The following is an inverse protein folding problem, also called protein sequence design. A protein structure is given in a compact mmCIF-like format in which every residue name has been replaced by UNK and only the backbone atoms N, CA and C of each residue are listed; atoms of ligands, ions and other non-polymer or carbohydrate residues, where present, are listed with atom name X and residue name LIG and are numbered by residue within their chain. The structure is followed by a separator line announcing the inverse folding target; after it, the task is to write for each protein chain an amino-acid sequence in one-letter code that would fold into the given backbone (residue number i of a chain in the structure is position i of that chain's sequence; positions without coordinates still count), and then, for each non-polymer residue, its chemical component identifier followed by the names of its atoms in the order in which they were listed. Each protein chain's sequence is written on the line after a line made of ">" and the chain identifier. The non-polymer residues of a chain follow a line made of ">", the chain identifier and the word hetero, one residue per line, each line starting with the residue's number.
data_IF_761605956652
#
_entry.id   IF_761605956652
#
_cell.length_a   1.000
_cell.length_b   1.000
_cell.length_c   1.000
_cell.angle_alpha   90.00
_cell.angle_beta   90.00
_cell.angle_gamma   90.00
#
_symmetry.space_group_name_H-M   'P 1'
#
loop_
_entity.id
_entity.type
_entity.pdbx_description
1 polymer ?
#
# COMPACT_ATOMS: atom_id res chain seq x y z
N UNK A 1 -32.77 -83.17 -19.95
CA UNK A 1 -32.62 -82.62 -18.59
C UNK A 1 -33.23 -81.09 -18.27
N UNK A 2 -34.23 -80.81 -17.43
CA UNK A 2 -34.51 -79.22 -17.33
C UNK A 2 -34.02 -78.93 -15.76
N UNK A 3 -32.66 -77.66 -16.44
CA UNK A 3 -31.93 -77.11 -15.27
C UNK A 3 -32.68 -76.63 -14.56
N UNK A 4 -33.59 -77.22 -13.83
CA UNK A 4 -34.68 -76.13 -12.73
C UNK A 4 -33.32 -74.93 -11.33
N UNK A 5 -33.03 -74.33 -11.99
CA UNK A 5 -31.94 -73.22 -11.49
C UNK A 5 -30.84 -72.35 -12.21
N UNK A 6 -31.23 -72.51 -13.24
CA UNK A 6 -30.63 -71.45 -14.46
C UNK A 6 -31.16 -70.33 -14.13
N UNK A 7 -32.31 -69.79 -13.46
CA UNK A 7 -33.31 -68.63 -14.17
C UNK A 7 -32.39 -67.61 -12.41
N UNK A 8 -32.30 -68.61 -11.39
CA UNK A 8 -31.60 -67.85 -10.21
C UNK A 8 -30.22 -67.82 -10.46
N UNK A 9 -29.12 -68.34 -10.97
CA UNK A 9 -27.99 -68.35 -11.53
C UNK A 9 -27.59 -66.95 -12.56
N UNK A 10 -28.64 -66.84 -13.40
CA UNK A 10 -28.78 -65.58 -14.41
C UNK A 10 -29.02 -64.04 -13.48
N UNK A 11 -30.27 -64.54 -12.67
CA UNK A 11 -30.73 -63.43 -11.77
C UNK A 11 -29.70 -63.24 -10.28
N UNK A 12 -28.56 -64.11 -10.22
CA UNK A 12 -27.67 -63.39 -8.76
C UNK A 12 -26.39 -63.13 -10.06
N UNK A 13 -26.39 -63.80 -11.04
CA UNK A 13 -25.17 -62.82 -12.35
C UNK A 13 -25.40 -61.61 -12.34
N UNK A 14 -26.16 -61.20 -12.99
CA UNK A 14 -27.11 -59.58 -13.07
C UNK A 14 -26.71 -58.84 -12.28
N UNK A 15 -26.99 -59.51 -11.17
CA UNK A 15 -27.10 -58.45 -9.80
C UNK A 15 -25.27 -57.99 -9.33
N UNK A 16 -24.77 -59.12 -9.72
CA UNK A 16 -23.39 -58.95 -9.42
C UNK A 16 -22.72 -58.11 -10.39
N UNK A 17 -22.83 -57.92 -11.71
CA UNK A 17 -22.34 -57.20 -12.58
C UNK A 17 -22.57 -55.25 -12.60
N UNK A 18 -24.11 -54.81 -11.61
CA UNK A 18 -24.42 -53.90 -11.38
C UNK A 18 -23.61 -53.40 -10.15
N UNK A 19 -22.84 -53.91 -9.54
CA UNK A 19 -21.88 -53.28 -8.09
C UNK A 19 -20.92 -52.87 -8.61
N UNK A 20 -20.41 -53.10 -9.69
CA UNK A 20 -18.91 -52.15 -10.36
C UNK A 20 -19.61 -50.82 -10.68
N UNK A 21 -19.15 -49.46 -9.77
CA UNK A 21 -19.68 -48.19 -9.62
C UNK A 21 -18.41 -47.84 -11.41
N UNK A 22 -17.34 -48.53 -11.98
CA UNK A 22 -16.66 -48.09 -13.02
C UNK A 22 -17.87 -47.53 -14.07
N UNK A 23 -18.68 -48.07 -14.24
CA UNK A 23 -19.62 -48.60 -15.71
C UNK A 23 -20.62 -47.64 -16.02
N UNK A 24 -20.84 -46.81 -14.97
CA UNK A 24 -21.54 -45.13 -15.37
C UNK A 24 -20.12 -43.79 -15.32
N UNK A 25 -19.50 -44.11 -15.82
CA UNK A 25 -18.25 -42.96 -15.46
C UNK A 25 -18.07 -42.71 -14.27
N UNK A 26 -18.43 -42.98 -13.33
CA UNK A 26 -18.11 -42.86 -11.66
C UNK A 26 -16.51 -43.21 -11.31
N UNK A 27 -15.51 -42.93 -12.09
CA UNK A 27 -14.14 -43.38 -12.24
C UNK A 27 -13.85 -42.61 -11.11
N UNK A 28 -13.13 -43.23 -9.87
CA UNK A 28 -12.59 -42.64 -8.98
C UNK A 28 -11.89 -41.23 -9.35
N UNK A 29 -12.20 -40.15 -8.94
CA UNK A 29 -10.98 -39.05 -9.28
C UNK A 29 -9.96 -38.97 -8.89
N UNK A 30 -8.95 -38.95 -10.04
CA UNK A 30 -7.51 -39.33 -9.92
C UNK A 30 -7.15 -37.78 -8.76
N UNK A 31 -6.01 -38.45 -7.98
CA UNK A 31 -5.60 -36.93 -7.52
C UNK A 31 -5.08 -35.82 -7.97
N UNK A 32 -5.70 -34.94 -8.22
CA UNK A 32 -4.95 -33.59 -9.02
C UNK A 32 -3.66 -33.16 -8.39
N UNK A 33 -2.85 -33.22 -8.90
CA UNK A 33 -1.75 -33.04 -8.77
C UNK A 33 -1.70 -31.19 -8.92
N UNK A 34 -2.54 -30.50 -7.59
CA UNK A 34 -2.40 -29.08 -7.45
C UNK A 34 -1.04 -28.45 -7.74
N UNK A 35 -0.97 -28.08 -9.20
CA UNK A 35 0.36 -27.03 -9.07
C UNK A 35 0.42 -26.01 -8.16
N UNK A 36 0.58 -26.10 -7.11
CA UNK A 36 0.52 -24.89 -5.73
C UNK A 36 1.66 -23.68 -6.76
N UNK A 37 2.80 -23.55 -7.75
CA UNK A 37 2.79 -22.34 -8.37
C UNK A 37 2.39 -22.01 -9.41
N UNK A 38 0.99 -22.55 -10.74
CA UNK A 38 0.53 -22.21 -10.86
C UNK A 38 -1.04 -21.00 -10.47
N UNK A 39 -0.73 -21.50 -8.59
CA UNK A 39 -1.96 -20.47 -8.22
C UNK A 39 -1.73 -19.34 -7.40
N UNK A 40 -0.22 -19.49 -6.94
CA UNK A 40 0.35 -17.97 -6.24
C UNK A 40 1.09 -17.15 -7.37
N UNK A 41 -0.20 -16.06 -6.98
CA UNK A 41 -0.13 -14.90 -7.55
C UNK A 41 1.29 -13.99 -7.25
N UNK A 42 2.68 -14.08 -8.29
CA UNK A 42 3.40 -13.30 -7.93
C UNK A 42 3.70 -11.99 -7.79
N UNK A 43 4.41 -11.60 -6.35
CA UNK A 43 4.04 -10.29 -5.96
C UNK A 43 5.43 -9.37 -6.39
N UNK A 44 6.33 -9.87 -7.20
CA UNK A 44 7.58 -9.43 -7.38
C UNK A 44 7.10 -8.69 -8.60
N UNK A 45 7.51 -7.10 -8.53
CA UNK A 45 7.77 -6.17 -9.45
C UNK A 45 8.67 -6.28 -10.86
N UNK A 46 9.78 -7.22 -10.02
CA UNK A 46 10.98 -7.28 -10.79
C UNK A 46 12.09 -5.84 -11.81
N UNK A 47 11.72 -5.04 -10.55
CA UNK A 47 11.95 -3.96 -10.66
C UNK A 47 12.73 -2.90 -9.32
N UNK A 48 12.95 -2.04 -9.44
CA UNK A 48 13.87 -0.95 -7.72
C UNK A 48 12.19 -0.24 -7.78
N UNK A 49 12.24 0.57 -6.73
CA UNK A 49 11.18 1.25 -6.23
C UNK A 49 11.05 2.78 -7.08
N UNK A 50 12.15 3.17 -7.83
CA UNK A 50 12.25 4.42 -8.48
C UNK A 50 11.89 3.99 -9.85
N UNK A 51 12.10 2.64 -10.17
CA UNK A 51 11.69 1.97 -11.67
C UNK A 51 10.35 2.17 -11.75
N UNK A 52 9.85 1.60 -10.70
CA UNK A 52 8.23 0.99 -10.11
C UNK A 52 7.17 2.79 -10.08
N UNK A 53 7.95 3.51 -9.44
CA UNK A 53 7.00 4.61 -9.47
C UNK A 53 7.29 5.48 -11.14
N UNK A 54 8.28 5.14 -11.61
CA UNK A 54 8.38 5.57 -13.21
C UNK A 54 7.44 5.13 -14.55
N UNK A 55 7.27 3.59 -13.98
CA UNK A 55 6.05 2.71 -14.68
C UNK A 55 5.12 3.35 -14.39
N UNK A 56 4.44 3.95 -13.41
CA UNK A 56 3.17 4.08 -13.23
C UNK A 56 2.77 5.54 -12.95
N UNK A 57 3.25 5.96 -13.93
CA UNK A 57 2.98 7.57 -13.94
C UNK A 57 1.29 8.14 -13.49
N UNK A 58 0.29 7.10 -13.64
CA UNK A 58 -0.90 7.10 -13.71
C UNK A 58 -1.64 7.59 -12.41
N UNK A 59 -0.82 7.12 -11.42
CA UNK A 59 -0.91 6.47 -9.88
C UNK A 59 0.30 7.67 -9.05
N UNK A 60 1.52 8.01 -9.81
CA UNK A 60 2.20 8.44 -9.29
C UNK A 60 2.97 9.42 -9.53
N UNK A 61 2.53 10.19 -11.02
CA UNK A 61 3.17 11.53 -11.41
C UNK A 61 3.46 12.66 -10.47
N UNK A 62 2.61 12.79 -9.19
CA UNK A 62 3.19 13.57 -8.27
C UNK A 62 4.78 13.29 -7.17
N UNK A 63 4.49 12.15 -6.79
CA UNK A 63 5.26 11.40 -6.65
C UNK A 63 6.69 11.59 -7.20
N UNK A 64 6.83 11.49 -8.20
CA UNK A 64 7.68 11.31 -9.12
C UNK A 64 8.49 12.71 -9.16
N UNK A 65 7.63 13.62 -9.27
CA UNK A 65 8.10 14.95 -9.25
C UNK A 65 8.60 15.50 -7.87
N UNK A 66 7.90 15.14 -6.82
CA UNK A 66 8.62 15.35 -5.42
C UNK A 66 10.38 14.75 -5.04
N UNK A 67 9.67 13.74 -5.46
CA UNK A 67 11.57 12.56 -5.67
C UNK A 67 12.92 13.28 -6.55
N UNK A 68 12.23 13.38 -7.88
CA UNK A 68 13.24 14.70 -8.70
C UNK A 68 13.14 15.72 -7.88
N UNK A 69 12.71 16.65 -7.81
CA UNK A 69 12.70 17.94 -6.97
C UNK A 69 13.76 17.93 -5.95
N UNK A 70 13.78 16.74 -5.43
CA UNK A 70 14.44 16.18 -4.02
C UNK A 70 16.10 15.84 -4.10
N UNK A 71 16.44 15.31 -5.15
CA UNK A 71 17.20 14.66 -5.81
C UNK A 71 17.45 12.79 -4.88
N UNK A 72 16.32 12.54 -4.54
CA UNK A 72 16.11 11.19 -4.03
C UNK A 72 16.18 9.82 -4.58
N UNK A 73 16.54 10.17 -6.11
CA UNK A 73 16.15 8.70 -6.75
C UNK A 73 17.18 7.71 -6.36
N UNK A 74 18.23 7.72 -5.97
CA UNK A 74 19.34 6.97 -5.01
C UNK A 74 18.36 6.30 -3.73
N UNK A 75 17.83 7.26 -3.25
CA UNK A 75 17.28 6.55 -1.88
C UNK A 75 16.46 5.38 -2.28
N UNK A 76 15.47 5.77 -3.22
CA UNK A 76 14.48 4.73 -3.58
C UNK A 76 15.03 3.80 -4.44
N UNK A 77 16.18 3.56 -4.31
CA UNK A 77 17.03 2.20 -4.99
C UNK A 77 17.88 1.67 -3.62
N UNK A 78 17.59 1.80 -2.81
CA UNK A 78 17.86 1.17 -1.49
C UNK A 78 17.43 -0.16 -1.59
N UNK A 79 18.45 -0.90 -0.72
CA UNK A 79 18.06 -2.52 -0.32
C UNK A 79 17.56 -2.30 1.56
N UNK A 80 16.77 -3.34 1.86
CA UNK A 80 16.75 -3.42 3.36
C UNK A 80 15.44 -2.20 3.66
N UNK A 81 15.03 -2.15 3.05
CA UNK A 81 13.61 -1.37 3.40
C UNK A 81 12.05 -1.61 3.18
N UNK A 82 10.89 -0.88 3.23
CA UNK A 82 9.89 -0.61 3.09
C UNK A 82 9.44 0.64 2.88
N UNK A 83 9.40 0.42 1.18
CA UNK A 83 8.53 1.91 1.15
C UNK A 83 7.16 1.69 1.15
N UNK A 84 6.39 3.07 1.76
CA UNK A 84 5.04 3.65 1.56
C UNK A 84 4.70 4.55 0.60
N UNK A 85 4.24 4.27 -0.31
CA UNK A 85 4.45 4.94 -1.80
C UNK A 85 3.11 5.79 -1.78
N UNK A 86 2.75 7.00 -1.48
CA UNK A 86 1.60 7.97 -1.84
C UNK A 86 1.43 7.92 -3.36
N UNK A 87 -0.51 7.83 -3.25
CA UNK A 87 -0.14 8.25 -4.53
C UNK A 87 -1.01 9.08 -4.82
N UNK A 88 -1.20 9.88 -6.45
CA UNK A 88 -1.65 11.15 -6.44
C UNK A 88 -3.08 11.13 -5.18
N UNK A 89 -3.72 10.85 -5.08
CA UNK A 89 -4.75 10.54 -4.52
C UNK A 89 -4.22 10.82 -2.83
N UNK A 90 -3.62 10.90 -2.57
CA UNK A 90 -2.25 11.28 -1.58
C UNK A 90 -2.55 12.64 -1.26
N UNK A 91 -1.78 13.19 -1.88
CA UNK A 91 -1.96 14.38 -2.57
C UNK A 91 -2.86 15.54 -2.63
N UNK A 92 -3.50 14.93 -3.58
CA UNK A 92 -4.88 15.80 -4.08
C UNK A 92 -6.01 15.87 -3.27
N UNK A 93 -6.40 14.87 -2.68
CA UNK A 93 -7.83 14.29 -2.17
C UNK A 93 -8.66 15.48 -1.48
N UNK A 94 -9.72 15.87 -1.95
CA UNK A 94 -10.43 16.93 -1.43
C UNK A 94 -12.03 16.22 -0.84
N UNK A 95 -12.05 16.93 0.56
CA UNK A 95 -13.23 17.29 1.18
C UNK A 95 -12.85 15.88 2.49
N UNK A 96 -13.43 14.95 2.74
CA UNK A 96 -13.39 14.09 4.17
C UNK A 96 -11.80 13.34 4.23
N UNK A 97 -11.27 13.10 2.96
CA UNK A 97 -9.90 12.25 3.05
C UNK A 97 -8.84 13.67 2.61
N UNK A 98 -8.90 14.23 3.82
CA UNK A 98 -7.67 16.02 3.70
C UNK A 98 -6.62 15.33 3.29
N UNK A 99 -6.53 15.45 1.48
CA UNK A 99 -5.40 15.40 1.15
C UNK A 99 -3.92 16.29 1.74
N UNK A 100 -2.26 16.27 1.07
CA UNK A 100 -1.27 16.60 1.80
C UNK A 100 -1.45 18.65 1.02
N UNK A 101 -1.77 18.70 0.11
CA UNK A 101 -1.84 19.64 -0.45
C UNK A 101 -3.24 21.15 0.24
N UNK A 102 -4.10 20.07 0.79
CA UNK A 102 -5.01 21.08 1.38
C UNK A 102 -4.62 21.29 2.69
N UNK A 103 -4.60 20.15 3.48
CA UNK A 103 -3.79 20.11 4.83
C UNK A 103 -2.57 21.15 4.94
N UNK A 104 -1.42 21.66 4.24
CA UNK A 104 -0.43 21.71 3.71
C UNK A 104 -0.16 23.21 2.79
N UNK A 105 -1.61 24.30 3.36
CA UNK A 105 -1.19 25.38 2.36
C UNK A 105 -0.27 26.36 2.28
N UNK A 106 0.15 26.61 1.06
CA UNK A 106 1.14 27.53 0.93
C UNK A 106 0.96 29.23 1.41
N UNK A 107 1.31 29.92 1.59
CA UNK A 107 1.15 31.28 1.10
C UNK A 107 1.88 32.04 0.43
N UNK A 108 0.71 32.50 -0.54
CA UNK A 108 0.68 33.47 -1.86
C UNK A 108 0.14 34.63 -1.69
N UNK A 109 0.62 35.59 -2.63
CA UNK A 109 0.63 36.80 -2.95
C UNK A 109 -0.67 37.21 -3.32
N UNK A 110 -1.33 37.56 -2.70
CA UNK A 110 -3.36 37.58 -3.14
C UNK A 110 -3.01 39.19 -3.92
N UNK A 111 -3.50 38.56 -5.67
CA UNK A 111 -3.13 39.21 -6.68
C UNK A 111 -4.60 40.32 -7.44
N UNK A 112 -4.69 41.41 -7.43
CA UNK A 112 -5.84 41.83 -8.09
C UNK A 112 -5.91 41.30 -9.72
N UNK A 113 -7.31 41.92 -10.21
CA UNK A 113 -7.88 41.35 -11.50
C UNK A 113 -6.82 41.56 -12.65
N UNK A 114 -5.97 42.22 -12.75
CA UNK A 114 -4.62 43.38 -13.32
C UNK A 114 -3.16 42.47 -13.35
N UNK A 115 -3.34 41.03 -11.35
CA UNK A 115 -2.17 40.62 -11.92
C UNK A 115 -1.17 40.97 -10.55
N UNK A 116 -1.13 42.49 -10.55
CA UNK A 116 -0.76 42.84 -8.77
C UNK A 116 -1.01 42.89 -7.85
N UNK A 117 0.23 42.22 -6.97
CA UNK A 117 -0.04 42.05 -5.70
C UNK A 117 -1.14 43.45 -4.74
N UNK A 118 -2.20 43.32 -3.74
CA UNK A 118 -2.79 43.67 -3.35
C UNK A 118 -2.00 43.66 -2.15
N UNK A 119 -2.29 45.06 -1.77
CA UNK A 119 -1.73 46.17 -0.06
C UNK A 119 -2.78 46.56 0.31
N UNK A 120 -2.57 46.17 1.60
CA UNK A 120 -2.87 46.72 2.99
C UNK A 120 -3.18 47.94 3.24
N UNK A 121 -4.24 48.93 3.64
CA UNK A 121 -3.97 49.95 4.24
C UNK A 121 -2.73 50.40 4.55
N UNK A 122 -1.85 49.62 4.98
CA UNK A 122 -0.30 50.30 5.95
C UNK A 122 0.81 49.84 4.25
N UNK A 123 -0.20 50.01 3.51
CA UNK A 123 1.06 49.26 2.47
C UNK A 123 1.99 47.91 2.27
N UNK A 124 1.51 46.57 2.78
CA UNK A 124 2.08 45.68 3.63
C UNK A 124 1.29 44.87 2.21
N UNK A 125 2.03 43.77 1.73
CA UNK A 125 1.40 42.32 0.68
C UNK A 125 0.19 41.70 1.66
N UNK A 126 -0.72 41.74 1.07
CA UNK A 126 -1.80 40.32 1.65
C UNK A 126 -1.19 39.08 1.16
N UNK A 127 -0.99 38.26 1.89
CA UNK A 127 -1.37 37.19 1.45
C UNK A 127 -2.14 35.82 1.58
N UNK A 128 -2.28 34.76 1.01
CA UNK A 128 -3.49 34.22 1.06
C UNK A 128 -3.32 32.73 1.05
N UNK A 129 -4.08 31.72 1.74
CA UNK A 129 -3.54 30.34 2.01
C UNK A 129 -4.01 29.60 0.65
N UNK A 130 -3.52 28.62 -0.52
CA UNK A 130 -3.60 28.28 -1.21
C UNK A 130 -3.22 26.88 -1.42
N UNK A 131 -4.26 25.90 -1.75
CA UNK A 131 -3.61 24.59 -1.91
C UNK A 131 -3.00 24.24 -2.96
N UNK A 132 -1.62 23.94 -2.62
CA UNK A 132 -0.26 23.82 -3.85
C UNK A 132 -1.13 23.00 -4.86
N UNK A 133 -0.27 22.80 -5.89
CA UNK A 133 -0.67 21.79 -6.93
C UNK A 133 0.42 20.90 -7.54
N UNK A 134 1.52 20.92 -6.78
CA UNK A 134 2.79 20.18 -6.57
C UNK A 134 3.97 20.26 -5.38
N UNK A 135 4.38 19.54 -4.90
CA UNK A 135 5.50 19.51 -4.20
C UNK A 135 6.50 20.36 -4.34
N UNK A 136 6.63 21.31 -5.43
CA UNK A 136 8.09 21.81 -5.50
C UNK A 136 7.22 23.56 -5.10
N UNK A 137 6.49 23.64 -4.78
CA UNK A 137 6.11 25.08 -3.95
C UNK A 137 6.38 24.91 -2.64
N UNK A 138 7.10 23.79 -1.64
CA UNK A 138 7.49 23.51 -0.83
C UNK A 138 9.01 23.92 -0.81
N UNK A 139 9.81 23.95 0.69
CA UNK A 139 11.15 23.99 0.93
C UNK A 139 11.68 22.99 -0.08
N UNK A 140 12.62 22.37 -0.58
CA UNK A 140 12.97 21.40 -0.87
C UNK A 140 13.63 20.03 0.19
N UNK A 141 14.68 20.98 1.46
CA UNK A 141 14.15 19.74 2.62
C UNK A 141 13.15 19.71 3.49
N UNK A 142 12.13 20.07 3.11
CA UNK A 142 10.56 19.75 3.84
C UNK A 142 10.26 18.64 2.90
N UNK A 143 10.77 18.36 1.30
CA UNK A 143 9.76 17.64 0.69
C UNK A 143 10.54 16.42 0.50
N UNK A 144 11.91 16.58 1.05
CA UNK A 144 13.59 15.91 1.41
C UNK A 144 12.62 14.60 2.50
N UNK A 145 12.27 15.49 3.79
CA UNK A 145 12.30 15.04 5.06
C UNK A 145 10.43 14.13 4.83
N UNK A 146 9.83 14.76 4.10
CA UNK A 146 8.81 13.70 3.60
C UNK A 146 8.57 12.77 3.24
N UNK A 147 9.61 12.57 2.31
CA UNK A 147 9.97 11.57 1.18
C UNK A 147 10.86 10.52 2.15
N UNK A 148 11.66 10.86 2.95
CA UNK A 148 12.24 9.94 4.04
C UNK A 148 11.84 9.16 4.95
N UNK A 149 10.56 10.00 5.44
CA UNK A 149 9.53 9.55 6.34
C UNK A 149 8.81 8.39 5.99
N UNK A 150 8.47 8.46 4.68
CA UNK A 150 7.59 7.02 3.82
C UNK A 150 8.15 6.25 3.46
N UNK A 151 9.80 6.04 3.81
CA UNK A 151 10.39 5.14 3.69
C UNK A 151 11.30 3.87 5.09
N UNK A 152 10.66 3.35 5.33
CA UNK A 152 10.93 2.62 7.01
C UNK A 152 11.93 1.55 6.66
N UNK A 153 12.99 1.47 7.75
CA UNK A 153 13.91 0.69 7.75
C UNK A 153 13.88 -0.49 7.90
N UNK A 154 13.76 -1.73 7.78
CA UNK A 154 13.48 -2.67 7.17
C UNK A 154 12.35 -3.70 6.45
N UNK A 155 12.80 -4.86 6.49
CA UNK A 155 11.60 -5.27 5.39
C UNK A 155 10.19 -5.99 6.17
N UNK A 156 9.32 -4.96 5.56
CA UNK A 156 7.97 -5.13 6.59
C UNK A 156 7.04 -5.70 5.75
N UNK A 157 6.08 -6.74 5.69
CA UNK A 157 5.14 -7.29 5.01
C UNK A 157 4.11 -7.79 5.65
N UNK A 158 2.57 -7.89 5.24
CA UNK A 158 1.89 -8.53 6.13
C UNK A 158 2.05 -9.87 7.14
N UNK A 159 3.20 -10.69 6.24
CA UNK A 159 3.59 -11.87 7.30
C UNK A 159 4.09 -11.67 8.19
N UNK A 160 5.05 -10.49 8.46
CA UNK A 160 6.08 -10.36 10.04
C UNK A 160 5.66 -9.37 10.44
N UNK A 161 4.44 -8.62 9.90
CA UNK A 161 4.39 -7.35 11.18
C UNK A 161 3.27 -7.91 12.26
N UNK A 162 3.66 -7.33 13.68
CA UNK A 162 2.98 -7.86 14.47
C UNK A 162 1.69 -7.52 14.20
N UNK A 163 0.95 -8.38 15.29
CA UNK A 163 -0.67 -7.82 15.29
C UNK A 163 -0.92 -7.02 16.55
N UNK A 164 -0.46 -5.96 16.98
CA UNK A 164 -0.29 -5.01 17.84
C UNK A 164 0.50 -3.60 17.30
N UNK A 165 0.00 -2.75 17.84
CA UNK A 165 0.47 -1.13 17.04
C UNK A 165 2.00 -1.41 17.52
N UNK A 166 2.74 -1.16 16.66
CA UNK A 166 4.37 -1.15 16.85
C UNK A 166 5.29 0.33 16.18
N UNK A 167 5.97 0.50 16.87
CA UNK A 167 6.88 1.93 15.88
C UNK A 167 7.83 1.33 15.40
N UNK A 168 8.50 1.75 14.17
CA UNK A 168 9.62 1.23 13.33
C UNK A 168 10.07 2.62 13.13
N UNK A 169 11.77 2.76 12.73
CA UNK A 169 12.05 3.60 12.34
C UNK A 169 11.97 4.02 11.02
N UNK A 170 11.81 5.20 10.86
CA UNK A 170 12.47 5.58 9.23
C UNK A 170 13.61 6.36 8.96
N UNK A 171 13.89 6.19 7.65
CA UNK A 171 15.53 7.48 7.33
C UNK A 171 15.07 8.90 7.32
N UNK A 172 13.89 9.17 7.82
CA UNK A 172 14.12 10.35 8.13
C UNK A 172 14.67 10.82 9.48
N UNK A 173 15.25 12.01 10.11
CA UNK A 173 16.58 12.32 10.62
C UNK A 173 16.27 12.09 12.48
N UNK A 174 14.22 12.63 12.29
CA UNK A 174 14.06 13.29 13.17
C UNK A 174 13.79 12.22 14.62
N UNK A 175 13.86 12.33 15.66
CA UNK A 175 13.63 11.63 16.77
C UNK A 175 12.20 10.80 16.68
N UNK A 176 11.87 11.92 16.34
CA UNK A 176 9.60 11.50 16.13
C UNK A 176 9.74 10.86 15.04
N UNK A 177 10.72 10.20 13.79
CA UNK A 177 10.36 9.89 12.74
C UNK A 177 10.19 8.19 12.88
N UNK A 178 9.40 8.08 13.21
CA UNK A 178 9.02 6.22 13.41
C UNK A 178 6.94 6.46 12.92
N UNK A 179 7.23 5.29 11.73
CA UNK A 179 5.63 4.96 11.99
C UNK A 179 4.97 3.98 12.74
N UNK A 180 4.24 3.78 12.81
CA UNK A 180 3.04 2.89 13.82
C UNK A 180 2.86 1.59 12.23
N UNK A 181 3.18 0.61 12.27
CA UNK A 181 2.66 -0.73 11.96
C UNK A 181 2.28 -2.21 12.40
N UNK A 182 0.94 -2.40 11.76
CA UNK A 182 0.85 -3.82 12.36
C UNK A 182 -0.60 -4.27 10.91
N UNK A 183 -0.56 -5.70 11.61
CA UNK A 183 -1.68 -6.41 10.99
C UNK A 183 -2.87 -6.10 12.28
N UNK A 184 -3.94 -5.41 11.86
CA UNK A 184 -5.39 -5.12 12.62
C UNK A 184 -6.16 -6.18 12.11
N UNK A 185 -5.94 -7.26 13.46
CA UNK A 185 -7.09 -8.14 13.43
C UNK A 185 -8.35 -7.84 13.66
N UNK A 186 -9.11 -7.41 12.55
CA UNK A 186 -10.45 -7.67 12.45
C UNK A 186 -10.92 -9.06 11.76
N UNK A 187 -12.16 -8.84 11.05
CA UNK A 187 -13.03 -10.13 10.74
C UNK A 187 -12.19 -10.14 8.79
N UNK A 188 -11.53 -8.73 8.44
CA UNK A 188 -10.83 -8.39 7.04
C UNK A 188 -9.66 -7.93 7.59
N UNK A 189 -8.54 -8.77 7.70
CA UNK A 189 -7.31 -8.07 8.62
C UNK A 189 -6.51 -7.73 7.57
N UNK A 190 -6.13 -6.59 7.93
CA UNK A 190 -5.40 -5.74 6.75
C UNK A 190 -4.10 -5.49 7.39
N UNK A 191 -2.42 -4.49 7.15
CA UNK A 191 -1.83 -3.68 7.42
C UNK A 191 -2.81 -2.18 7.59
N UNK A 192 -2.34 -1.77 8.51
CA UNK A 192 -2.44 -0.54 8.98
C UNK A 192 -1.39 0.06 9.14
N UNK A 193 -1.26 1.61 8.59
CA UNK A 193 -0.02 2.14 8.48
C UNK A 193 -0.40 3.34 9.22
N UNK A 194 0.40 4.49 10.43
CA UNK A 194 0.86 5.46 11.03
C UNK A 194 -0.65 5.67 12.03
N UNK A 195 -1.25 4.61 12.56
CA UNK A 195 -2.90 4.70 13.40
C UNK A 195 -2.15 5.50 15.06
N UNK A 196 -2.57 6.40 15.08
CA UNK A 196 -2.46 6.62 16.34
C UNK A 196 -2.95 8.15 16.52
N UNK A 197 -3.13 8.10 17.96
CA UNK A 197 -4.43 9.51 18.99
C UNK A 197 -3.98 10.82 17.96
N UNK A 198 -4.98 11.40 17.48
CA UNK A 198 -4.33 12.62 16.99
C UNK A 198 -3.63 12.86 15.42
N UNK A 199 -3.48 11.73 15.18
CA UNK A 199 -3.39 11.83 13.51
C UNK A 199 -4.24 12.24 12.53
N UNK A 200 -4.27 13.40 11.65
CA UNK A 200 -5.60 13.26 10.57
C UNK A 200 -6.25 11.88 10.26
N UNK A 201 -5.76 11.16 10.05
CA UNK A 201 -6.51 9.86 9.44
C UNK A 201 -6.60 8.29 10.38
N UNK A 202 -7.59 7.81 10.83
CA UNK A 202 -7.22 6.44 11.24
C UNK A 202 -7.13 5.19 10.09
N UNK A 203 -6.63 4.49 10.60
CA UNK A 203 -6.91 3.28 9.94
C UNK A 203 -6.34 3.39 8.69
N UNK A 204 -5.28 3.87 8.34
CA UNK A 204 -4.34 3.82 6.90
C UNK A 204 -4.27 2.76 6.19
N UNK A 205 -4.97 2.16 5.09
CA UNK A 205 -4.77 0.85 4.72
C UNK A 205 -4.05 0.92 3.12
N UNK A 206 -2.85 -0.04 2.98
CA UNK A 206 -2.43 0.14 1.74
C UNK A 206 -3.57 -0.35 0.71
N UNK A 207 -3.32 0.68 -0.97
CA UNK A 207 -3.94 0.37 -1.87
C UNK A 207 -3.91 -1.20 -2.56
N UNK A 208 -2.30 -1.33 -2.36
CA UNK A 208 -1.60 -2.49 -3.23
C UNK A 208 -0.36 -2.86 -1.78
N UNK A 209 -0.49 -4.52 -1.77
CA UNK A 209 0.46 -4.54 -0.47
C UNK A 209 1.57 -5.58 -0.91
N UNK A 210 2.39 -5.61 -0.05
CA UNK A 210 3.57 -6.31 -0.47
C UNK A 210 4.39 -7.07 -1.75
N UNK A 211 3.89 -5.66 -2.55
CA UNK A 211 4.74 -5.94 -4.06
C UNK A 211 6.51 -6.10 -3.47
N UNK A 212 6.92 -6.92 -3.90
CA UNK A 212 8.43 -7.12 -4.10
C UNK A 212 9.27 -6.84 -4.61
N UNK A 213 10.32 -5.70 -4.54
CA UNK A 213 11.05 -5.09 -5.64
C UNK A 213 12.31 -6.34 -5.89
N UNK A 214 12.90 -6.21 -7.06
CA UNK A 214 13.93 -6.96 -7.58
C UNK A 214 15.36 -7.10 -6.70
N UNK A 215 15.48 -5.95 -5.52
CA UNK A 215 16.28 -5.90 -4.68
C UNK A 215 15.86 -6.40 -3.18
N UNK A 216 14.61 -6.85 -2.98
CA UNK A 216 14.43 -7.64 -1.92
C UNK A 216 13.42 -6.18 -0.78
N UNK A 217 14.01 -5.65 -1.19
CA UNK A 217 12.57 -4.61 -0.40
C UNK A 217 11.37 -4.56 -0.69
N UNK A 218 10.35 -4.39 0.34
CA UNK A 218 9.34 -4.47 -0.36
C UNK A 218 8.42 -2.80 -0.14
N UNK A 219 7.33 -2.90 -1.02
CA UNK A 219 6.22 -1.65 -1.61
C UNK A 219 5.03 -1.84 -1.18
N UNK A 220 4.46 -0.89 -0.02
CA UNK A 220 3.19 -0.65 0.01
C UNK A 220 2.80 0.29 -0.63
N UNK A 221 1.30 0.75 -1.47
CA UNK A 221 1.25 1.40 -2.43
C UNK A 221 -0.42 2.11 -1.71
N UNK A 222 -0.49 3.89 -1.34
CA UNK A 222 -0.99 3.94 0.08
C UNK A 222 -2.02 5.08 -0.25
N UNK A 223 -2.79 5.29 -0.68
CA UNK A 223 -4.20 6.77 -1.06
C UNK A 223 -3.96 7.77 0.00
N UNK A 224 -3.50 7.87 0.98
CA UNK A 224 -3.00 8.55 1.99
C UNK A 224 -1.42 8.88 2.33
N UNK A 225 -1.28 10.25 2.95
CA UNK A 225 -0.54 10.50 3.18
C UNK A 225 0.08 10.41 4.47
N UNK A 226 1.62 10.31 5.72
CA UNK A 226 1.50 10.40 6.86
C UNK A 226 2.26 11.78 7.74
N UNK A 227 1.99 11.85 8.34
CA UNK A 227 2.65 12.71 9.25
C UNK A 227 3.76 11.87 10.75
N UNK A 228 4.26 12.30 11.44
CA UNK A 228 5.41 12.05 12.10
C UNK A 228 4.14 12.17 13.18
N UNK A 229 4.42 11.58 14.39
CA UNK A 229 4.04 11.60 15.72
C UNK A 229 4.56 12.74 16.48
N UNK A 230 3.85 13.06 17.75
CA UNK A 230 4.53 14.01 18.00
C UNK A 230 5.77 13.41 19.59
N UNK A 231 6.65 13.73 20.10
CA UNK A 231 7.44 13.54 21.01
C UNK A 231 6.38 12.80 22.34
N UNK A 232 5.28 13.51 22.87
CA UNK A 232 4.44 12.64 23.55
C UNK A 232 3.74 11.33 23.55
N UNK A 233 3.34 11.17 21.59
CA UNK A 233 2.71 10.05 21.58
C UNK A 233 3.83 8.83 21.68
N UNK A 234 4.70 9.54 21.43
CA UNK A 234 5.97 8.13 21.67
C UNK A 234 6.74 8.38 22.87
N UNK A 235 6.41 8.98 23.71
CA UNK A 235 6.58 8.50 25.31
C UNK A 235 7.93 9.48 25.52
N UNK A 236 8.64 10.10 24.50
CA UNK A 236 9.67 10.72 24.68
C UNK A 236 9.82 12.03 25.40
N UNK A 237 10.93 12.07 25.99
CA UNK A 237 11.02 13.08 27.08
C UNK A 237 11.55 14.48 26.58
#
# INVERSE_FOLDING_TARGET
>A
MKIKGLKWIVTMSITLTLTGCEFFGLDMQESYEYDYKAGIPDNNVHMNAWDFIQSRLDIFSLLKDAVKYADMEETFQSEDCTYLLPTNTAFTATGNSLGYFDTHKVKVESLDEEGNPIRDEEGNIVYVDEAPISMTMYPKEQVKEFLLYHIVKGKYTFTNLPAEPTWFETFAPADTAKINMYVYKDRNPNITFNNFEGHYKNDIKPRSSNLQTARGSYIHVIDSWMDRPTKKILGIK
#
